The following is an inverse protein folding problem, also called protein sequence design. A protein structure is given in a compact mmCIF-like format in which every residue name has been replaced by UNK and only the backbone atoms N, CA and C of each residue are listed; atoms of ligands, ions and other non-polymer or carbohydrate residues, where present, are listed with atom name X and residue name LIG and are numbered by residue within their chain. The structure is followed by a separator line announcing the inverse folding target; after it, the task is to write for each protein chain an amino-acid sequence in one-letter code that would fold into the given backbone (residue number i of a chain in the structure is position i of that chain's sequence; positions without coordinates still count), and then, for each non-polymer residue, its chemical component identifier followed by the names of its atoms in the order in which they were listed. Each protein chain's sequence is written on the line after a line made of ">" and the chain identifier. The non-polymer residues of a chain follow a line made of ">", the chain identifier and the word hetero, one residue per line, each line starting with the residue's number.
data_IF_737462949722
#
_entry.id   IF_737462949722
#
_cell.length_a   1.000
_cell.length_b   1.000
_cell.length_c   1.000
_cell.angle_alpha   90.00
_cell.angle_beta   90.00
_cell.angle_gamma   90.00
#
_symmetry.space_group_name_H-M   'P 1'
#
loop_
_entity.id
_entity.type
_entity.pdbx_description
1 polymer ?
#
# COMPACT_ATOMS: atom_id res chain seq x y z
N UNK A 1 -53.13 0.27 5.10
CA UNK A 1 -52.26 0.76 3.63
C UNK A 1 -52.16 2.15 3.98
N UNK A 2 -52.86 3.40 4.25
CA UNK A 2 -51.83 4.66 4.88
C UNK A 2 -50.78 4.59 5.45
N UNK A 3 -50.63 3.50 6.98
CA UNK A 3 -49.52 3.39 7.92
C UNK A 3 -48.30 2.86 7.05
N UNK A 4 -48.63 1.93 6.39
CA UNK A 4 -47.56 0.81 5.85
C UNK A 4 -46.72 2.08 4.58
N UNK A 5 -47.66 2.43 3.88
CA UNK A 5 -47.08 3.99 3.09
C UNK A 5 -46.33 5.05 3.51
N UNK A 6 -46.76 5.40 4.68
CA UNK A 6 -45.64 6.45 6.10
C UNK A 6 -44.65 6.08 6.00
N UNK A 7 -44.34 4.64 6.77
CA UNK A 7 -43.41 3.75 7.34
C UNK A 7 -42.78 3.17 6.28
N UNK A 8 -43.07 3.01 4.59
CA UNK A 8 -42.12 2.98 3.71
C UNK A 8 -40.98 4.61 2.88
N UNK A 9 -42.31 5.43 3.14
CA UNK A 9 -41.87 6.65 2.81
C UNK A 9 -40.34 7.30 3.75
N UNK A 10 -40.86 7.28 4.89
CA UNK A 10 -39.68 7.54 6.36
C UNK A 10 -38.07 6.67 6.03
N UNK A 11 -38.65 5.38 5.51
CA UNK A 11 -37.33 4.61 5.45
C UNK A 11 -36.60 4.97 3.99
N UNK A 12 -37.15 5.30 2.96
CA UNK A 12 -36.67 5.69 2.32
C UNK A 12 -36.33 7.49 2.48
N UNK A 13 -37.08 8.12 2.67
CA UNK A 13 -36.06 9.43 3.06
C UNK A 13 -35.07 9.09 4.24
N UNK A 14 -34.90 8.47 4.84
CA UNK A 14 -33.95 8.08 6.04
C UNK A 14 -32.68 7.26 5.45
N UNK A 15 -32.88 6.62 3.95
CA UNK A 15 -31.89 6.22 3.17
C UNK A 15 -31.52 7.12 2.45
N UNK A 16 -32.38 8.11 1.77
CA UNK A 16 -31.78 8.90 0.37
C UNK A 16 -30.98 10.11 2.00
N UNK A 17 -30.72 10.30 2.91
CA UNK A 17 -30.61 11.33 3.44
C UNK A 17 -29.09 10.49 4.09
N UNK A 18 -29.10 8.83 4.17
CA UNK A 18 -28.04 8.88 5.08
C UNK A 18 -27.00 8.53 4.01
N UNK A 19 -27.36 8.26 2.60
CA UNK A 19 -26.66 8.20 1.23
C UNK A 19 -26.55 9.57 0.98
N UNK A 20 -27.09 10.69 1.11
CA UNK A 20 -26.67 11.95 0.66
C UNK A 20 -25.17 12.52 2.06
N UNK A 21 -25.52 12.40 3.03
CA UNK A 21 -24.60 12.53 3.72
C UNK A 21 -23.47 11.97 3.85
N UNK A 22 -23.48 10.83 3.58
CA UNK A 22 -22.32 9.78 3.14
C UNK A 22 -21.75 9.84 1.90
N UNK A 23 -22.34 10.25 0.62
CA UNK A 23 -21.34 11.51 -0.18
C UNK A 23 -20.80 12.97 -0.10
N UNK A 24 -21.69 13.72 0.77
CA UNK A 24 -20.77 14.63 1.12
C UNK A 24 -19.95 14.50 2.02
N UNK A 25 -19.71 13.33 2.87
CA UNK A 25 -18.78 13.48 4.09
C UNK A 25 -17.84 12.91 3.36
N UNK A 26 -17.61 11.62 2.40
CA UNK A 26 -16.76 11.43 1.11
C UNK A 26 -15.96 12.22 0.36
N UNK A 27 -16.99 13.12 -0.42
CA UNK A 27 -16.68 13.98 -1.48
C UNK A 27 -16.38 15.13 -0.95
N UNK A 28 -16.62 15.93 -0.26
CA UNK A 28 -16.10 17.10 -0.06
C UNK A 28 -15.12 17.07 1.72
N UNK A 29 -14.52 18.32 1.82
CA UNK A 29 -13.64 18.72 3.08
C UNK A 29 -12.32 17.90 2.45
N UNK A 30 -11.83 18.10 1.46
CA UNK A 30 -10.34 17.88 1.17
C UNK A 30 -9.80 18.16 -0.65
N UNK A 31 -9.27 18.91 -0.92
CA UNK A 31 -8.30 19.21 -2.05
C UNK A 31 -7.79 18.16 -2.89
N UNK A 32 -7.78 17.85 -4.13
CA UNK A 32 -6.90 17.05 -4.45
C UNK A 32 -6.36 17.86 -5.57
N UNK A 33 -4.70 17.84 -6.01
CA UNK A 33 -4.08 17.92 -6.15
C UNK A 33 -3.59 16.35 -7.86
N UNK A 34 -4.15 17.04 -9.15
CA UNK A 34 -3.43 15.65 -9.67
C UNK A 34 -2.69 16.14 -10.47
N UNK A 35 -1.85 15.05 -10.70
CA UNK A 35 -1.13 14.82 -11.48
C UNK A 35 0.38 15.56 -11.05
N UNK A 36 0.80 15.72 -10.05
CA UNK A 36 1.87 16.56 -9.21
C UNK A 36 3.11 15.79 -9.67
N UNK A 37 4.15 16.17 -10.66
CA UNK A 37 5.09 15.61 -11.27
C UNK A 37 6.03 15.67 -9.86
N UNK A 38 6.69 14.39 -9.35
CA UNK A 38 7.61 13.59 -8.47
C UNK A 38 9.50 13.47 -9.08
N UNK A 39 9.18 13.54 -10.54
CA UNK A 39 10.88 12.99 -11.06
C UNK A 39 10.59 13.51 -12.91
N UNK A 40 11.18 13.48 -13.43
CA UNK A 40 11.59 13.77 -14.52
C UNK A 40 10.86 13.19 -16.13
N UNK A 41 10.62 11.79 -15.82
CA UNK A 41 9.98 10.97 -16.47
C UNK A 41 8.37 11.65 -16.83
N UNK A 42 7.13 11.03 -17.29
CA UNK A 42 5.74 11.12 -17.89
C UNK A 42 5.14 10.45 -17.02
N UNK A 43 5.72 9.61 -16.48
CA UNK A 43 5.11 8.83 -15.32
C UNK A 43 5.29 8.77 -13.96
N UNK A 44 6.20 9.71 -13.85
CA UNK A 44 6.48 10.05 -12.28
C UNK A 44 5.56 11.34 -11.77
N UNK A 45 4.53 10.76 -12.06
CA UNK A 45 3.27 11.62 -11.39
C UNK A 45 2.18 10.77 -10.34
N UNK A 46 2.11 11.85 -9.60
CA UNK A 46 1.32 11.55 -7.85
C UNK A 46 -0.05 12.12 -8.12
N UNK A 47 -0.90 11.83 -7.38
CA UNK A 47 -2.45 12.47 -6.90
C UNK A 47 -2.16 12.87 -5.37
N UNK A 48 -2.23 14.10 -4.63
CA UNK A 48 -2.02 14.35 -3.25
C UNK A 48 -3.38 14.65 -2.89
N UNK A 49 -3.87 14.19 -1.57
CA UNK A 49 -5.09 14.71 -1.41
C UNK A 49 -4.98 15.08 -0.30
N UNK A 50 -5.40 16.58 0.44
CA UNK A 50 -5.34 17.42 1.49
C UNK A 50 -6.25 17.67 1.81
N UNK A 51 -6.62 17.31 3.44
CA UNK A 51 -7.75 17.56 4.10
C UNK A 51 -7.72 19.00 4.32
N UNK A 52 -9.05 19.64 4.15
CA UNK A 52 -9.03 21.33 4.52
C UNK A 52 -9.04 21.44 6.22
N UNK A 53 -8.96 20.68 7.08
CA UNK A 53 -8.52 20.81 8.45
C UNK A 53 -6.97 20.75 8.64
N UNK A 54 -5.74 20.10 7.43
CA UNK A 54 -4.68 20.30 7.44
C UNK A 54 -4.27 21.88 7.51
N UNK A 55 -4.91 22.55 7.09
CA UNK A 55 -4.60 23.97 6.75
C UNK A 55 -4.82 24.80 8.23
N UNK A 56 -5.30 23.95 9.29
CA UNK A 56 -5.39 24.49 10.77
C UNK A 56 -4.91 23.88 11.52
N UNK A 57 -3.92 22.80 11.01
CA UNK A 57 -3.30 22.09 11.98
C UNK A 57 -2.21 21.56 12.20
N UNK A 58 -1.21 21.42 12.82
CA UNK A 58 0.19 20.49 13.10
C UNK A 58 -0.41 19.45 12.39
N UNK A 59 -0.01 18.92 11.03
CA UNK A 59 -0.03 17.82 10.32
C UNK A 59 1.08 17.39 10.46
N UNK A 60 1.11 15.88 11.06
CA UNK A 60 2.66 15.15 11.30
C UNK A 60 3.08 14.42 10.38
N UNK A 61 1.85 13.67 9.28
CA UNK A 61 2.01 12.58 8.58
C UNK A 61 0.63 12.30 7.27
N UNK A 62 1.67 11.44 6.66
CA UNK A 62 0.81 11.03 5.31
C UNK A 62 0.94 9.79 4.77
N UNK A 63 0.13 8.83 4.32
CA UNK A 63 0.08 7.73 3.92
C UNK A 63 0.05 8.05 2.57
N UNK A 64 1.05 7.26 1.41
CA UNK A 64 1.61 7.17 0.34
C UNK A 64 0.98 5.50 -0.28
N UNK A 65 -0.28 5.07 -0.82
CA UNK A 65 -0.62 4.23 -1.54
C UNK A 65 -0.06 3.92 -3.01
N UNK A 66 0.53 2.64 -2.92
CA UNK A 66 1.00 2.45 -3.96
C UNK A 66 0.33 1.19 -4.76
N UNK A 67 0.24 1.51 -5.99
CA UNK A 67 -1.07 0.18 -7.19
C UNK A 67 -0.45 -0.59 -7.08
N UNK A 68 -1.48 -1.94 -7.48
CA UNK A 68 -0.84 -3.24 -7.60
C UNK A 68 -0.34 -3.07 -9.37
N UNK A 69 -0.54 -4.48 -9.98
CA UNK A 69 -0.38 -4.50 -11.81
C UNK A 69 0.41 -5.79 -11.61
N UNK A 70 1.09 -6.32 -10.72
CA UNK A 70 2.09 -7.55 -10.97
C UNK A 70 3.36 -7.02 -11.29
N UNK A 71 3.61 -5.19 -11.19
CA UNK A 71 4.87 -4.41 -11.78
C UNK A 71 4.75 -4.58 -13.12
N UNK A 72 3.87 -4.67 -13.85
CA UNK A 72 3.55 -4.59 -15.89
C UNK A 72 2.81 -4.00 -15.93
N UNK A 73 1.68 -2.99 -14.91
CA UNK A 73 0.48 -2.35 -15.16
C UNK A 73 -0.14 -2.03 -13.82
N UNK A 74 -1.17 -0.71 -13.91
CA UNK A 74 -1.90 -0.05 -13.34
C UNK A 74 -1.31 1.12 -13.10
N UNK A 75 -2.24 1.71 -12.43
CA UNK A 75 -2.17 3.02 -12.35
C UNK A 75 -2.92 3.64 -11.08
N UNK A 76 -2.44 4.77 -10.87
CA UNK A 76 -2.54 5.29 -9.01
C UNK A 76 -3.71 5.72 -8.80
N UNK A 77 -4.92 5.79 -10.29
CA UNK A 77 -6.20 6.09 -9.92
C UNK A 77 -7.17 4.84 -9.18
N UNK A 78 -6.23 3.79 -9.27
CA UNK A 78 -6.86 2.32 -8.60
C UNK A 78 -6.55 2.55 -6.95
N UNK A 79 -5.86 3.93 -6.78
CA UNK A 79 -5.96 3.95 -5.31
C UNK A 79 -6.85 5.01 -4.34
N UNK A 80 -7.30 6.04 -5.59
CA UNK A 80 -8.23 7.10 -5.70
C UNK A 80 -9.39 6.81 -3.93
N UNK A 81 -9.86 5.96 -4.10
CA UNK A 81 -11.18 5.34 -3.34
C UNK A 81 -10.36 5.34 -1.70
N UNK A 82 -9.15 4.97 -1.48
CA UNK A 82 -8.35 4.57 -0.36
C UNK A 82 -7.96 6.00 -0.30
N UNK A 83 -7.18 6.79 -1.14
CA UNK A 83 -6.94 8.15 -0.60
C UNK A 83 -8.07 8.81 -0.02
N UNK A 84 -9.09 9.44 -1.00
CA UNK A 84 -10.35 10.04 -0.52
C UNK A 84 -10.88 9.23 0.89
N UNK A 85 -11.41 7.95 1.21
CA UNK A 85 -11.59 7.92 2.45
C UNK A 85 -10.55 8.13 3.51
N UNK A 86 -9.31 8.34 3.84
CA UNK A 86 -8.04 8.97 4.49
C UNK A 86 -8.53 10.60 4.68
N UNK A 87 -8.65 10.77 3.34
CA UNK A 87 -8.84 12.16 3.39
C UNK A 87 -9.77 12.78 4.05
N UNK A 88 -11.39 12.03 3.64
CA UNK A 88 -12.52 12.66 4.29
C UNK A 88 -12.31 11.86 6.29
N UNK A 89 -11.03 11.48 6.36
CA UNK A 89 -11.04 11.07 7.77
C UNK A 89 -9.97 11.78 8.43
N UNK A 90 -9.87 12.95 7.55
CA UNK A 90 -8.55 14.55 8.15
C UNK A 90 -7.01 13.98 7.58
N UNK A 91 -6.77 12.73 6.93
CA UNK A 91 -5.55 12.62 6.97
C UNK A 91 -5.14 12.60 5.48
N UNK A 92 -3.68 12.99 4.86
CA UNK A 92 -3.50 13.19 4.01
C UNK A 92 -3.04 12.46 3.37
N UNK A 93 -3.22 12.26 2.02
CA UNK A 93 -2.97 10.74 1.26
C UNK A 93 -2.06 11.02 -0.14
N UNK A 94 -1.34 9.75 -1.08
CA UNK A 94 -1.20 10.12 -1.88
C UNK A 94 -1.23 9.19 -2.92
N UNK A 95 -1.26 9.18 -4.14
CA UNK A 95 -0.95 7.72 -4.33
C UNK A 95 -0.01 8.00 -5.69
N UNK A 96 0.77 7.29 -6.66
CA UNK A 96 1.77 7.18 -7.50
C UNK A 96 1.67 6.43 -8.61
N UNK A 97 2.18 7.11 -9.58
CA UNK A 97 2.17 5.80 -10.56
C UNK A 97 4.07 5.94 -10.16
N UNK A 98 4.57 4.31 -11.00
CA UNK A 98 5.93 4.09 -10.92
C UNK A 98 6.45 3.06 -12.06
N UNK A 99 7.29 3.46 -12.71
CA UNK A 99 8.42 2.78 -13.45
C UNK A 99 7.56 0.93 -13.40
N UNK A 100 6.67 0.88 -15.02
CA UNK A 100 6.67 -0.76 -14.88
C UNK A 100 7.55 -1.87 -16.05
N UNK A 101 7.82 -2.95 -15.15
CA UNK A 101 8.56 -3.58 -15.38
C UNK A 101 7.93 -4.05 -17.43
N UNK A 102 8.12 -3.84 -18.48
CA UNK A 102 7.81 -4.50 -19.79
C UNK A 102 9.44 -5.00 -20.29
N UNK A 103 8.90 -5.01 -21.68
CA UNK A 103 9.97 -6.28 -22.53
C UNK A 103 10.78 -5.54 -23.24
N UNK A 104 10.12 -4.22 -23.29
CA UNK A 104 11.71 -2.48 -23.44
C UNK A 104 12.27 -1.98 -22.26
N UNK A 105 12.20 -2.41 -21.31
CA UNK A 105 12.87 -1.88 -19.99
C UNK A 105 13.40 -3.24 -19.22
N UNK A 106 12.94 -4.38 -20.13
CA UNK A 106 14.03 -5.80 -18.96
C UNK A 106 14.76 -5.76 -18.39
N UNK A 107 15.86 -4.98 -19.52
CA UNK A 107 17.39 -5.05 -19.62
C UNK A 107 17.86 -4.05 -18.22
N UNK A 108 17.09 -3.03 -17.81
CA UNK A 108 17.48 -2.03 -16.81
C UNK A 108 16.92 -2.13 -16.06
N UNK A 109 15.15 -2.87 -15.74
CA UNK A 109 14.18 -2.72 -14.64
C UNK A 109 15.02 -3.55 -13.41
N UNK A 110 14.67 -3.38 -12.29
CA UNK A 110 14.73 -3.77 -11.05
C UNK A 110 13.91 -3.03 -10.13
N UNK A 111 13.40 -3.74 -9.00
CA UNK A 111 12.54 -3.02 -7.90
C UNK A 111 13.24 -1.84 -7.50
N UNK A 112 14.68 -1.85 -7.18
CA UNK A 112 15.29 -0.67 -6.60
C UNK A 112 14.83 0.65 -6.97
N UNK A 113 14.80 0.66 -8.61
CA UNK A 113 14.45 2.03 -9.25
C UNK A 113 12.92 2.45 -8.77
N UNK A 114 12.08 1.55 -8.03
CA UNK A 114 10.90 1.75 -8.22
C UNK A 114 10.81 2.20 -6.15
N UNK A 115 11.56 2.10 -5.53
CA UNK A 115 12.36 2.38 -4.31
C UNK A 115 12.93 3.92 -4.36
N UNK A 116 13.50 4.05 -4.87
CA UNK A 116 14.31 5.61 -5.35
C UNK A 116 13.25 6.13 -5.53
N UNK A 117 12.34 5.87 -6.60
CA UNK A 117 10.92 6.70 -6.94
C UNK A 117 10.03 6.96 -5.86
N UNK A 118 9.94 6.04 -4.67
CA UNK A 118 8.92 6.39 -3.71
C UNK A 118 9.88 7.34 -2.74
N UNK A 119 10.72 7.28 -2.81
CA UNK A 119 11.90 8.49 -1.52
C UNK A 119 11.65 9.92 -2.46
N UNK A 120 11.80 10.04 -3.61
CA UNK A 120 11.40 11.05 -4.56
C UNK A 120 9.75 12.00 -4.36
N UNK A 121 9.06 10.51 -4.48
CA UNK A 121 7.57 11.07 -4.18
C UNK A 121 7.20 11.06 -2.84
N UNK A 122 7.84 10.41 -1.74
CA UNK A 122 7.59 11.41 -0.71
C UNK A 122 8.48 12.41 -0.31
N UNK A 123 9.62 12.89 -0.85
CA UNK A 123 10.25 14.03 -1.03
C UNK A 123 9.68 15.06 -1.39
N UNK A 124 8.80 14.83 -2.55
CA UNK A 124 7.89 15.73 -3.29
C UNK A 124 6.79 16.17 -2.54
N UNK A 125 6.32 15.47 -1.42
CA UNK A 125 5.00 15.28 -1.00
C UNK A 125 4.80 16.22 0.29
N UNK A 126 6.34 15.82 0.56
CA UNK A 126 7.14 16.63 1.79
C UNK A 126 7.25 18.19 1.50
N UNK A 127 7.75 18.75 0.22
CA UNK A 127 7.86 20.48 0.03
C UNK A 127 6.45 20.42 -0.71
N UNK A 128 5.73 19.99 -1.13
CA UNK A 128 4.47 20.19 -2.00
C UNK A 128 3.73 20.63 -0.11
N UNK A 129 3.52 19.93 0.80
CA UNK A 129 3.38 20.22 2.03
C UNK A 129 3.45 21.40 2.69
N UNK A 130 4.49 21.23 2.11
CA UNK A 130 5.53 22.81 2.84
C UNK A 130 4.55 24.01 2.48
N UNK A 131 4.82 24.11 0.32
CA UNK A 131 4.58 24.79 -0.22
C UNK A 131 2.95 25.36 0.00
N UNK A 132 2.12 25.00 1.02
CA UNK A 132 0.91 25.17 1.28
C UNK A 132 0.60 25.47 2.68
N UNK A 133 1.63 25.32 3.07
CA UNK A 133 2.14 25.83 4.77
C UNK A 133 1.47 25.01 5.96
N UNK A 134 1.51 23.63 4.99
CA UNK A 134 1.52 22.30 6.44
C UNK A 134 2.94 21.56 6.36
N UNK A 135 3.54 21.60 7.58
CA UNK A 135 4.28 20.72 7.67
C UNK A 135 4.00 19.41 8.13
N UNK A 136 4.80 17.98 7.30
CA UNK A 136 4.25 16.61 7.63
C UNK A 136 6.06 16.39 7.67
N UNK A 137 6.12 15.63 8.52
CA UNK A 137 7.71 14.62 8.91
C UNK A 137 7.63 13.25 8.95
N UNK A 138 6.04 12.46 8.86
CA UNK A 138 6.08 11.16 9.49
C UNK A 138 5.49 10.61 7.71
N UNK A 139 5.84 9.18 7.75
CA UNK A 139 4.73 8.97 6.69
C UNK A 139 4.57 7.69 7.05
N UNK A 140 3.52 6.75 6.06
CA UNK A 140 3.53 5.69 6.23
C UNK A 140 3.36 4.83 4.57
N UNK A 141 3.26 3.98 4.26
CA UNK A 141 3.26 3.07 2.93
C UNK A 141 2.03 2.38 2.92
N UNK A 142 1.33 2.52 1.92
CA UNK A 142 0.89 0.94 1.49
C UNK A 142 0.59 0.67 0.24
N UNK A 143 -0.51 -0.64 0.25
CA UNK A 143 -0.38 -0.79 -1.20
C UNK A 143 -1.38 -2.10 -1.48
N UNK A 144 -1.57 -2.87 -2.88
CA UNK A 144 -2.41 -3.78 -2.91
C UNK A 144 -1.71 -4.76 -3.73
N UNK A 145 -1.19 -5.95 -3.51
CA UNK A 145 -0.49 -6.82 -4.57
C UNK A 145 0.54 -6.53 -4.95
N UNK A 146 1.28 -6.27 -6.15
CA UNK A 146 2.50 -5.84 -6.26
C UNK A 146 3.02 -4.59 -5.90
N UNK A 147 1.78 -3.59 -5.46
CA UNK A 147 2.03 -2.62 -4.94
C UNK A 147 2.69 -2.54 -3.46
N UNK A 148 1.38 -3.52 -2.36
CA UNK A 148 1.76 -3.58 -1.50
C UNK A 148 3.37 -4.55 -1.39
N UNK A 149 4.06 -4.98 -2.33
CA UNK A 149 5.23 -5.77 -1.97
C UNK A 149 6.24 -4.77 -1.82
N UNK A 150 6.03 -3.74 -3.19
CA UNK A 150 6.79 -2.35 -3.23
C UNK A 150 6.69 -1.85 -2.02
N UNK A 151 5.34 -1.63 -1.29
CA UNK A 151 5.19 -0.48 0.27
C UNK A 151 5.70 -1.37 0.94
N UNK A 152 5.93 -2.50 1.13
CA UNK A 152 6.75 -3.45 2.74
C UNK A 152 8.08 -3.48 2.03
N UNK A 153 8.89 -4.08 0.95
CA UNK A 153 9.95 -3.54 0.49
C UNK A 153 10.73 -2.55 1.10
N UNK A 154 10.18 -1.33 0.71
CA UNK A 154 10.34 0.20 0.94
C UNK A 154 10.54 0.34 2.13
N UNK A 155 9.30 -0.38 3.15
CA UNK A 155 9.17 0.14 4.73
C UNK A 155 10.52 -0.43 5.16
N UNK A 156 10.07 -1.64 4.78
CA UNK A 156 11.62 -2.67 5.88
C UNK A 156 12.88 -2.52 5.65
N UNK A 157 13.29 -2.14 4.16
CA UNK A 157 14.44 -2.09 3.81
C UNK A 157 15.10 -0.59 3.50
N UNK A 158 14.43 0.30 4.00
CA UNK A 158 14.70 1.65 3.80
C UNK A 158 13.66 2.52 4.74
N UNK A 159 13.60 2.44 6.11
CA UNK A 159 12.91 2.96 6.91
C UNK A 159 13.95 4.00 7.48
N UNK A 160 15.35 3.55 7.87
CA UNK A 160 16.36 4.82 8.07
C UNK A 160 16.56 5.53 7.57
N UNK A 161 16.87 5.60 6.37
CA UNK A 161 16.87 6.28 4.61
C UNK A 161 16.01 7.14 4.26
N UNK A 162 14.58 7.02 4.89
CA UNK A 162 13.36 7.71 4.39
C UNK A 162 13.35 9.12 4.06
N UNK A 163 12.63 10.09 3.52
CA UNK A 163 13.17 11.42 3.68
C UNK A 163 11.97 11.81 4.94
N UNK A 164 11.35 11.04 5.35
CA UNK A 164 10.34 11.44 6.33
C UNK A 164 10.13 10.08 7.11
N UNK A 165 10.14 10.09 8.87
CA UNK A 165 10.30 8.87 9.51
C UNK A 165 8.81 7.96 8.85
N UNK A 166 9.34 6.57 9.01
CA UNK A 166 8.48 5.77 8.24
C UNK A 166 7.45 5.23 9.85
N UNK A 167 6.77 5.52 9.59
CA UNK A 167 5.60 5.01 11.23
C UNK A 167 4.83 3.64 11.34
N UNK A 168 4.54 3.83 10.06
CA UNK A 168 3.51 2.21 9.91
C UNK A 168 3.40 1.84 8.20
N UNK A 169 3.32 0.32 7.97
CA UNK A 169 2.70 0.11 6.41
C UNK A 169 1.59 -0.82 6.56
N UNK A 170 0.51 -0.71 5.81
CA UNK A 170 -0.42 -1.16 5.89
C UNK A 170 -0.83 -1.88 4.22
N UNK A 171 -0.74 -3.00 4.14
CA UNK A 171 -0.68 -3.89 3.00
C UNK A 171 -1.59 -4.88 2.85
N UNK A 172 -2.23 -5.10 1.37
CA UNK A 172 -3.66 -5.93 1.17
C UNK A 172 -2.56 -6.89 -0.02
N UNK A 173 -2.93 -8.32 0.17
CA UNK A 173 -2.34 -9.52 -0.60
C UNK A 173 -1.03 -9.13 -1.43
N UNK A 174 0.62 -8.55 -0.65
CA UNK A 174 1.33 -8.24 -1.49
C UNK A 174 2.20 -10.06 -0.99
N UNK A 175 3.16 -9.93 -2.39
CA UNK A 175 4.31 -10.83 -2.06
C UNK A 175 5.27 -10.44 -1.21
N UNK A 176 5.64 -11.39 -0.57
CA UNK A 176 6.59 -10.97 0.93
C UNK A 176 7.89 -11.56 1.12
N UNK A 177 7.82 -12.61 0.66
CA UNK A 177 9.00 -13.69 0.40
C UNK A 177 8.55 -14.87 -0.75
N UNK A 178 9.72 -14.17 -1.14
CA UNK A 178 9.92 -14.90 -2.84
C UNK A 178 10.78 -16.70 -2.91
N UNK A 179 10.59 -16.96 -1.31
CA UNK A 179 11.31 -18.32 -1.44
C UNK A 179 10.86 -19.61 -2.22
N UNK A 180 11.74 -20.61 -2.95
CA UNK A 180 10.83 -21.48 -3.65
C UNK A 180 9.48 -22.51 -2.76
N UNK A 181 9.81 -22.16 -1.76
CA UNK A 181 8.99 -23.24 -0.79
C UNK A 181 7.51 -22.38 -0.84
N UNK A 182 7.24 -21.25 -1.01
CA UNK A 182 6.14 -20.48 -1.39
C UNK A 182 5.68 -20.60 -2.42
N UNK A 183 6.82 -19.79 -3.61
CA UNK A 183 5.95 -19.75 -5.32
C UNK A 183 6.62 -21.19 -5.88
N UNK A 184 7.42 -21.94 -5.42
CA UNK A 184 7.86 -23.14 -6.53
C UNK A 184 8.78 -22.59 -7.40
N UNK A 185 9.57 -23.43 -7.35
CA UNK A 185 11.10 -23.02 -8.55
C UNK A 185 10.83 -22.26 -9.98
N UNK A 186 9.50 -22.37 -10.62
CA UNK A 186 9.67 -21.73 -11.83
C UNK A 186 8.79 -20.79 -11.95
N UNK A 187 7.86 -19.68 -11.05
CA UNK A 187 7.74 -19.13 -10.66
C UNK A 187 9.03 -18.01 -10.30
N UNK A 188 9.20 -18.75 -8.84
CA UNK A 188 10.20 -17.95 -8.12
C UNK A 188 11.54 -17.54 -8.90
N UNK A 189 11.90 -18.35 -9.71
CA UNK A 189 13.20 -17.85 -11.05
C UNK A 189 12.24 -16.74 -12.30
N UNK A 190 11.22 -16.51 -12.03
CA UNK A 190 10.60 -15.66 -13.13
C UNK A 190 10.16 -13.76 -12.75
N UNK A 191 9.84 -14.78 -11.20
CA UNK A 191 9.85 -12.92 -10.57
C UNK A 191 11.14 -12.96 -9.97
N UNK A 192 12.29 -13.62 -10.24
CA UNK A 192 14.07 -13.06 -9.53
C UNK A 192 14.14 -12.44 -10.87
N UNK A 193 14.17 -12.98 -12.26
CA UNK A 193 14.71 -12.43 -13.40
C UNK A 193 13.48 -10.92 -13.53
N UNK A 194 12.83 -10.81 -12.89
CA UNK A 194 11.69 -9.67 -13.20
C UNK A 194 11.97 -8.79 -12.44
N UNK A 195 12.21 -8.95 -11.29
CA UNK A 195 12.51 -7.68 -10.24
C UNK A 195 13.79 -7.42 -9.77
N UNK A 196 15.26 -8.43 -9.59
CA UNK A 196 16.31 -8.24 -8.90
C UNK A 196 17.31 -7.38 -9.98
N UNK A 197 16.66 -7.59 -11.36
CA UNK A 197 17.61 -6.70 -12.10
C UNK A 197 18.89 -7.35 -12.84
N UNK A 198 18.41 -8.93 -12.36
CA UNK A 198 19.95 -9.90 -12.39
C UNK A 198 19.43 -11.09 -13.24
N UNK A 199 20.04 -11.76 -14.44
CA UNK A 199 19.74 -12.93 -14.86
C UNK A 199 20.13 -14.20 -14.08
N UNK A 200 18.76 -14.41 -13.26
CA UNK A 200 18.68 -15.84 -12.59
C UNK A 200 18.42 -17.00 -13.63
N UNK A 201 19.32 -18.24 -13.47
CA UNK A 201 18.93 -19.81 -14.09
C UNK A 201 18.51 -20.58 -13.21
N UNK A 202 17.77 -21.70 -13.50
CA UNK A 202 17.27 -22.77 -12.65
C UNK A 202 18.87 -23.54 -11.63
N UNK A 203 20.28 -23.30 -12.59
CA UNK A 203 21.03 -24.11 -12.09
C UNK A 203 21.23 -22.92 -10.89
N UNK A 204 21.19 -22.00 -10.68
CA UNK A 204 21.29 -20.77 -9.47
C UNK A 204 20.63 -21.43 -8.92
N UNK A 205 19.41 -21.84 -8.93
CA UNK A 205 18.45 -21.85 -8.03
C UNK A 205 18.52 -23.47 -7.21
N UNK A 206 18.78 -24.30 -8.29
CA UNK A 206 19.74 -25.52 -7.94
C UNK A 206 20.52 -26.02 -6.78
N UNK A 207 21.76 -25.06 -6.63
CA UNK A 207 22.95 -24.71 -5.98
C UNK A 207 22.17 -23.99 -5.06
N UNK A 208 21.49 -23.09 -4.63
CA UNK A 208 21.76 -21.99 -3.63
C UNK A 208 21.97 -21.00 -3.72
N UNK A 209 22.74 -20.81 -5.32
CA UNK A 209 23.51 -19.43 -5.41
C UNK A 209 22.38 -18.44 -5.41
N UNK A 210 21.11 -18.40 -6.01
CA UNK A 210 19.87 -17.58 -6.15
C UNK A 210 19.43 -16.99 -5.07
N UNK A 211 19.52 -17.88 -3.94
CA UNK A 211 19.21 -17.43 -2.66
C UNK A 211 19.26 -15.91 -1.90
N UNK A 212 20.29 -15.18 -2.25
CA UNK A 212 21.05 -13.97 -1.85
C UNK A 212 19.79 -12.97 -3.05
N UNK A 213 19.74 -13.40 -4.08
CA UNK A 213 18.49 -12.73 -4.92
C UNK A 213 17.20 -12.17 -4.65
N UNK A 214 16.55 -13.97 -3.93
CA UNK A 214 15.37 -14.07 -3.91
C UNK A 214 15.32 -13.53 -2.33
N UNK A 215 16.24 -13.10 -1.52
CA UNK A 215 16.25 -12.28 -0.42
C UNK A 215 16.02 -11.06 -0.46
N UNK A 216 16.85 -10.35 -1.94
CA UNK A 216 16.84 -9.13 -2.06
C UNK A 216 15.73 -8.34 -2.32
N UNK A 217 14.99 -9.24 -2.60
CA UNK A 217 13.18 -8.63 -3.29
C UNK A 217 12.03 -9.36 -2.18
N UNK A 218 12.73 -10.02 -1.56
CA UNK A 218 12.07 -10.39 -0.34
C UNK A 218 11.60 -9.36 1.18
N UNK A 219 10.58 -8.32 1.22
CA UNK A 219 10.08 -7.66 2.81
C UNK A 219 10.48 -8.62 3.67
N UNK A 220 10.53 -9.65 3.43
CA UNK A 220 10.58 -10.19 4.85
C UNK A 220 12.37 -10.88 4.91
N UNK A 221 12.97 -10.61 4.35
CA UNK A 221 14.70 -10.28 4.74
C UNK A 221 15.05 -8.98 5.57
N UNK A 222 14.06 -8.28 5.27
CA UNK A 222 14.38 -6.73 5.95
C UNK A 222 14.13 -6.71 7.43
N UNK A 223 13.39 -7.40 8.19
CA UNK A 223 12.49 -7.14 8.91
C UNK A 223 13.55 -7.52 10.56
N UNK A 224 13.36 -6.66 11.12
CA UNK A 224 14.39 -6.59 12.22
C UNK A 224 13.68 -5.89 13.61
N UNK A 225 14.20 -5.91 14.53
CA UNK A 225 13.31 -4.65 15.61
C UNK A 225 13.04 -3.24 15.64
N UNK A 226 13.51 -2.96 14.74
CA UNK A 226 13.41 -1.50 14.09
C UNK A 226 12.52 -1.21 12.93
N UNK A 227 12.06 -2.30 11.89
CA UNK A 227 10.96 -2.31 11.57
C UNK A 227 9.52 -1.76 11.64
N UNK A 228 9.23 -0.65 11.02
CA UNK A 228 8.04 -0.14 11.48
C UNK A 228 6.87 -1.16 11.81
N UNK A 229 5.98 -1.20 12.49
CA UNK A 229 4.53 -1.06 12.77
C UNK A 229 3.58 -1.89 11.31
N UNK A 230 2.86 -3.17 11.23
CA UNK A 230 2.46 -3.55 10.03
C UNK A 230 0.89 -3.78 10.16
N UNK A 231 -0.05 -3.56 9.32
CA UNK A 231 -1.06 -4.11 8.95
C UNK A 231 -1.16 -4.65 7.67
N UNK A 232 -1.49 -6.30 7.67
CA UNK A 232 -1.44 -7.11 6.67
C UNK A 232 -2.48 -7.80 6.78
N UNK A 233 -3.02 -8.16 5.42
CA UNK A 233 -4.36 -8.72 4.79
C UNK A 233 -4.11 -9.73 3.60
N UNK A 234 -3.99 -10.63 4.20
CA UNK A 234 -4.40 -11.96 3.36
C UNK A 234 -5.62 -13.00 2.97
N UNK A 235 -5.81 -13.46 1.57
CA UNK A 235 -7.18 -14.44 1.19
C UNK A 235 -6.46 -15.83 1.39
N UNK A 236 -7.76 -16.49 2.23
CA UNK A 236 -7.01 -18.14 2.46
C UNK A 236 -7.13 -18.48 0.93
N UNK A 237 -7.96 -18.05 0.06
CA UNK A 237 -8.13 -18.79 -0.98
C UNK A 237 -8.11 -17.87 -2.63
N UNK A 238 -6.79 -17.19 -2.25
CA UNK A 238 -6.01 -16.43 -2.83
C UNK A 238 -4.82 -17.48 -3.90
N UNK A 239 -5.31 -17.45 -4.87
CA UNK A 239 -4.42 -17.97 -6.24
C UNK A 239 -3.43 -17.27 -6.74
N UNK A 240 -3.29 -16.62 -6.41
CA UNK A 240 -1.78 -15.13 -7.56
C UNK A 240 -0.74 -15.44 -5.94
N UNK A 241 -1.43 -14.32 -5.12
CA UNK A 241 -0.62 -14.66 -3.62
C UNK A 241 -0.88 -15.26 -2.69
N UNK A 242 0.06 -16.45 -2.17
CA UNK A 242 -0.22 -17.24 -1.20
C UNK A 242 -0.54 -16.57 -0.15
N UNK A 243 -1.39 -17.30 0.80
CA UNK A 243 -1.65 -16.71 2.21
C UNK A 243 -0.17 -17.17 2.82
N UNK A 244 0.84 -18.08 2.69
CA UNK A 244 2.23 -18.50 3.05
C UNK A 244 2.93 -17.12 3.22
N UNK A 245 2.59 -15.90 2.30
CA UNK A 245 3.34 -14.68 2.37
C UNK A 245 3.01 -14.07 3.70
N UNK A 246 1.74 -14.07 3.86
CA UNK A 246 1.09 -13.39 5.52
C UNK A 246 1.84 -14.46 6.47
N UNK A 247 2.09 -15.84 6.44
CA UNK A 247 2.16 -16.83 7.55
C UNK A 247 3.91 -16.42 7.92
N UNK A 248 4.70 -16.23 6.65
CA UNK A 248 5.89 -15.75 6.57
C UNK A 248 6.13 -14.61 7.31
N UNK A 249 5.26 -13.11 7.20
CA UNK A 249 5.79 -11.78 7.36
C UNK A 249 5.34 -12.23 9.03
N UNK A 250 4.19 -12.88 9.34
CA UNK A 250 3.63 -13.31 11.35
C UNK A 250 4.78 -13.66 11.60
N UNK A 251 5.25 -15.18 10.77
CA UNK A 251 6.51 -15.51 12.01
C UNK A 251 7.73 -14.70 12.54
N UNK A 252 7.75 -13.95 10.93
CA UNK A 252 9.42 -12.97 11.05
C UNK A 252 8.72 -11.86 12.07
N UNK A 253 7.68 -11.13 12.08
CA UNK A 253 7.35 -10.08 13.07
C UNK A 253 7.59 -10.71 14.54
N UNK A 254 6.42 -11.81 14.30
CA UNK A 254 6.38 -12.59 16.24
C UNK A 254 7.99 -12.31 16.66
N UNK A 255 9.13 -13.19 15.73
CA UNK A 255 10.19 -13.23 16.43
C UNK A 255 10.92 -12.05 16.56
N UNK A 256 10.89 -10.97 16.35
CA UNK A 256 11.36 -9.62 16.30
C UNK A 256 10.80 -9.02 17.41
N UNK A 257 9.55 -9.69 17.99
CA UNK A 257 8.51 -8.47 18.61
C UNK A 257 8.61 -7.10 18.16
N UNK A 258 8.19 -7.15 16.92
CA UNK A 258 7.08 -5.75 16.27
C UNK A 258 6.32 -5.66 16.27
N UNK A 259 4.96 -5.31 16.49
CA UNK A 259 4.04 -4.75 16.39
C UNK A 259 2.88 -5.04 14.61
N UNK A 260 2.13 -6.03 15.14
CA UNK A 260 1.30 -6.08 13.95
C UNK A 260 -0.13 -6.64 13.68
N UNK A 261 -0.97 -6.01 12.65
CA UNK A 261 -2.22 -6.47 12.54
C UNK A 261 -2.23 -7.32 11.64
N UNK A 262 -2.39 -8.56 11.37
CA UNK A 262 -2.41 -9.85 10.52
C UNK A 262 -4.52 -9.56 10.39
N UNK A 263 -5.11 -9.51 9.39
CA UNK A 263 -6.18 -9.67 8.68
C UNK A 263 -6.69 -10.91 7.81
N UNK A 264 -6.55 -11.84 8.24
CA UNK A 264 -7.13 -13.07 7.60
C UNK A 264 -8.22 -13.36 7.34
N UNK A 265 -8.87 -13.47 5.68
CA UNK A 265 -10.10 -13.72 5.47
C UNK A 265 -9.86 -15.05 4.36
N UNK A 266 -10.33 -16.18 5.32
CA UNK A 266 -10.18 -18.06 4.56
C UNK A 266 -10.82 -17.91 3.46
N UNK A 267 -11.82 -17.32 3.21
CA UNK A 267 -12.77 -17.76 1.77
C UNK A 267 -12.41 -16.53 0.78
N UNK A 268 -11.57 -15.76 0.85
CA UNK A 268 -11.14 -14.55 -0.05
C UNK A 268 -10.24 -15.21 -1.30
N UNK A 269 -10.61 -14.49 -2.40
CA UNK A 269 -9.79 -14.58 -3.15
C UNK A 269 -8.58 -13.04 -3.19
N UNK A 270 -8.08 -13.35 -4.31
CA UNK A 270 -6.36 -11.91 -4.42
C UNK A 270 -7.88 -10.62 -4.11
N UNK A 271 -8.62 -10.63 -4.89
CA UNK A 271 -9.17 -9.16 -4.60
C UNK A 271 -10.10 -8.92 -3.51
N UNK A 272 -9.59 -9.56 -2.62
CA UNK A 272 -10.42 -9.69 -1.13
C UNK A 272 -11.64 -9.15 -0.77
N UNK A 273 -12.73 -9.25 -2.04
CA UNK A 273 -13.86 -8.88 -2.31
C UNK A 273 -14.83 -9.62 -1.52
N UNK A 274 -14.59 -11.01 -0.99
CA UNK A 274 -15.96 -11.60 -0.15
C UNK A 274 -16.24 -11.57 0.82
N UNK A 275 -15.56 -10.58 1.94
CA UNK A 275 -16.01 -10.17 2.90
C UNK A 275 -15.88 -8.60 3.38
N UNK A 276 -16.82 -8.36 3.11
CA UNK A 276 -16.97 -6.55 3.11
C UNK A 276 -16.92 -5.83 4.95
N UNK A 277 -17.28 -6.52 5.65
CA UNK A 277 -17.07 -6.51 7.26
C UNK A 277 -15.66 -6.78 7.59
N UNK A 278 -14.98 -7.73 7.40
CA UNK A 278 -13.74 -7.41 7.48
C UNK A 278 -12.73 -6.46 6.04
N UNK A 279 -13.05 -6.21 5.28
CA UNK A 279 -12.54 -4.88 4.51
C UNK A 279 -12.91 -3.62 5.02
N UNK A 280 -13.85 -3.51 5.85
CA UNK A 280 -14.02 -2.46 6.86
C UNK A 280 -13.27 -2.51 7.81
N UNK A 281 -12.80 -3.48 8.37
CA UNK A 281 -12.13 -3.69 9.42
C UNK A 281 -10.86 -3.14 9.20
N UNK A 282 -10.42 -3.70 8.28
CA UNK A 282 -8.40 -2.89 7.51
C UNK A 282 -9.16 -1.60 7.61
N UNK A 283 -9.79 -1.20 6.89
CA UNK A 283 -9.76 0.28 6.89
C UNK A 283 -9.82 1.01 8.39
N UNK A 284 -10.72 0.28 9.08
CA UNK A 284 -10.64 1.30 10.46
C UNK A 284 -9.29 1.14 11.17
N UNK A 285 -8.83 -0.43 11.29
CA UNK A 285 -7.34 -0.33 11.78
C UNK A 285 -6.56 0.86 11.16
N UNK A 286 -6.02 0.84 10.14
CA UNK A 286 -5.59 2.30 9.24
C UNK A 286 -5.93 3.27 9.62
N UNK A 287 -6.99 3.55 10.17
CA UNK A 287 -7.64 4.83 10.54
C UNK A 287 -6.74 5.07 12.12
N UNK A 288 -7.11 3.92 12.45
CA UNK A 288 -6.41 4.16 14.42
C UNK A 288 -5.55 3.94 14.21
N UNK A 289 -4.15 3.48 13.15
CA UNK A 289 -2.76 3.51 13.19
C UNK A 289 -2.47 4.76 12.56
N UNK A 290 -3.32 5.43 11.84
CA UNK A 290 -2.85 7.05 11.24
C UNK A 290 -3.70 8.34 13.10
N UNK A 291 -4.09 7.67 13.95
CA UNK A 291 -4.47 8.47 14.49
C UNK A 291 -3.26 8.13 15.63
N UNK A 292 -2.82 7.03 15.92
CA UNK A 292 -1.64 6.47 17.39
C UNK A 292 -0.36 6.59 16.58
N UNK A 293 0.04 6.93 14.81
CA UNK A 293 1.01 7.14 14.85
C UNK A 293 1.75 8.68 14.47
N UNK A 294 1.08 9.26 13.81
CA UNK A 294 0.71 10.70 13.01
C UNK A 294 0.46 11.86 14.48
N UNK A 295 0.07 11.23 15.37
CA UNK A 295 0.03 11.84 16.15
C UNK A 295 1.26 12.59 16.96
#
# INVERSE_FOLDING_TARGET
>A
MKKTKRIILIIVILFVVTVSVFFVCFFTGYKIYRNVRYGETENEIMDIYIPNKAYDKEYNGCVLFIHGGSWTGGDKKEESFRCRYLASKGYIAATVNYTLYSEETADSYHVGIVLDEIDAALTKIKSFAAEKGITITKAATSGYSAGAHLSMLYAFSRHETAPMELVFTANMAGPADFSTDIWGKETALTLANRLSGQKVTEEMLLSGQAEEILRSISPTSYITADTPPSIFMYGGRDELVDKANGESLKAKFDAVGVEYDYIFLPKAKHSLARNLGKRFSYFKTLVQYCERYFA
#
